data_IF_646389828615
#
_entry.id   IF_646389828615
#
_cell.length_a   1.000
_cell.length_b   1.000
_cell.length_c   1.000
_cell.angle_alpha   90.00
_cell.angle_beta   90.00
_cell.angle_gamma   90.00
#
_symmetry.space_group_name_H-M   'P 1'
#
loop_
_entity.id
_entity.type
_entity.pdbx_description
1 polymer ?
#
# COMPACT_ATOMS: atom_id res chain seq x y z
N UNK A 1 10.62 7.60 23.29
CA UNK A 1 10.25 8.89 23.42
C UNK A 1 8.92 9.93 23.01
N UNK A 2 7.81 8.84 22.74
CA UNK A 2 6.61 9.31 22.46
C UNK A 2 6.10 9.58 23.10
N UNK A 3 5.72 9.09 24.45
CA UNK A 3 4.85 8.54 25.46
C UNK A 3 4.67 10.17 26.18
N UNK A 4 5.74 11.28 26.30
CA UNK A 4 5.57 12.30 27.26
C UNK A 4 5.14 13.92 26.66
N UNK A 5 4.56 13.63 24.60
CA UNK A 5 4.50 14.55 24.25
C UNK A 5 2.52 14.66 24.15
N UNK A 6 1.87 13.42 24.30
CA UNK A 6 0.64 13.02 23.95
C UNK A 6 -0.15 14.34 25.71
N UNK A 7 0.67 13.87 26.81
CA UNK A 7 -0.20 14.29 27.49
C UNK A 7 -0.35 15.83 28.18
N UNK A 8 0.45 16.68 27.18
CA UNK A 8 0.78 18.10 27.04
C UNK A 8 -0.53 18.67 26.10
N UNK A 9 -1.08 17.33 25.25
CA UNK A 9 -1.90 17.66 24.39
C UNK A 9 -3.00 16.99 24.59
N UNK A 10 -3.59 16.34 25.74
CA UNK A 10 -4.58 15.68 25.81
C UNK A 10 -5.68 16.98 25.95
N UNK A 11 -6.89 16.57 25.39
CA UNK A 11 -8.37 17.48 25.53
C UNK A 11 -8.58 17.70 27.05
N UNK A 12 -8.43 16.66 28.41
CA UNK A 12 -8.63 17.26 29.48
C UNK A 12 -7.30 17.97 30.04
N UNK A 13 -6.65 18.06 29.80
CA UNK A 13 -5.47 19.05 30.13
C UNK A 13 -5.62 20.44 29.76
N UNK A 14 -6.26 20.55 28.34
CA UNK A 14 -6.63 22.01 28.09
C UNK A 14 -7.98 22.54 28.78
N UNK A 15 -9.03 21.43 29.37
CA UNK A 15 -10.43 21.89 30.41
C UNK A 15 -9.89 22.53 31.71
N UNK A 16 -8.63 22.21 32.34
CA UNK A 16 -8.46 22.63 33.29
C UNK A 16 -7.51 23.39 33.14
N UNK A 17 -6.78 23.89 32.13
CA UNK A 17 -5.75 24.99 32.00
C UNK A 17 -6.40 26.47 32.01
N UNK A 18 -7.30 26.37 31.09
CA UNK A 18 -7.94 27.89 30.65
C UNK A 18 -8.78 27.90 32.24
N UNK A 19 -9.43 27.34 33.04
CA UNK A 19 -9.98 27.77 34.47
C UNK A 19 -8.59 28.49 35.46
N UNK A 20 -7.98 27.58 34.92
CA UNK A 20 -6.97 28.02 36.01
C UNK A 20 -6.00 29.40 35.72
N UNK A 21 -5.85 29.94 34.29
CA UNK A 21 -5.61 31.04 33.79
C UNK A 21 -6.32 32.21 34.39
N UNK A 22 -8.02 32.02 34.38
CA UNK A 22 -9.10 33.12 34.55
C UNK A 22 -8.85 33.14 36.35
N UNK A 23 -8.83 32.23 37.01
CA UNK A 23 -8.42 32.47 38.48
C UNK A 23 -7.38 33.17 38.18
N UNK A 24 -6.16 32.98 38.06
CA UNK A 24 -4.86 33.82 37.90
C UNK A 24 -4.96 35.48 37.68
N UNK A 25 -5.44 35.51 36.65
CA UNK A 25 -6.13 36.90 36.16
C UNK A 25 -6.73 37.44 37.62
N UNK A 26 -8.02 36.75 37.73
CA UNK A 26 -8.60 37.22 38.82
C UNK A 26 -7.82 37.57 40.10
N UNK A 27 -6.95 36.52 40.60
CA UNK A 27 -6.13 36.67 41.75
C UNK A 27 -5.31 38.36 41.38
N UNK A 28 -4.31 37.87 40.86
CA UNK A 28 -3.69 39.10 40.52
C UNK A 28 -4.52 40.13 40.60
N UNK A 29 -5.41 40.69 39.81
CA UNK A 29 -6.48 42.15 39.78
C UNK A 29 -6.90 41.85 41.32
N UNK A 30 -7.44 41.05 41.80
CA UNK A 30 -7.91 41.26 43.78
C UNK A 30 -6.65 41.98 44.30
N UNK A 31 -5.59 41.24 44.45
CA UNK A 31 -4.51 41.40 44.81
C UNK A 31 -4.35 43.43 44.69
N UNK A 32 -4.25 43.52 43.29
CA UNK A 32 -3.68 44.85 42.78
C UNK A 32 -4.76 45.71 43.44
N UNK A 33 -6.34 45.58 43.37
CA UNK A 33 -7.36 46.46 43.66
C UNK A 33 -6.94 46.64 45.19
N UNK A 34 -6.86 45.68 46.43
CA UNK A 34 -6.86 45.37 47.61
C UNK A 34 -5.31 46.30 48.37
N UNK A 35 -4.54 46.37 47.25
CA UNK A 35 -3.17 46.98 47.89
C UNK A 35 -2.91 48.44 47.66
N UNK A 36 -3.11 49.02 49.05
CA UNK A 36 -3.25 50.45 48.86
C UNK A 36 -2.05 51.21 47.73
N UNK A 37 -2.67 52.63 47.42
CA UNK A 37 -2.18 53.49 46.31
C UNK A 37 -0.48 53.84 46.26
N UNK A 38 0.27 54.12 47.93
CA UNK A 38 1.31 54.59 48.17
C UNK A 38 2.20 53.27 47.53
N UNK A 39 1.86 52.16 47.96
CA UNK A 39 2.54 50.84 47.20
C UNK A 39 3.05 50.91 45.65
N UNK A 40 3.65 51.58 44.67
CA UNK A 40 3.82 51.59 43.76
C UNK A 40 4.46 50.58 43.42
N UNK A 41 5.10 49.46 44.13
CA UNK A 41 6.21 48.56 43.54
C UNK A 41 5.63 47.63 43.39
N UNK A 42 4.29 47.43 44.51
CA UNK A 42 3.59 46.14 44.60
C UNK A 42 2.63 46.32 43.27
N UNK A 43 2.12 47.51 42.66
CA UNK A 43 1.13 47.70 41.52
C UNK A 43 2.02 47.45 40.16
N UNK A 44 3.10 47.89 39.98
CA UNK A 44 3.66 47.70 39.18
C UNK A 44 4.13 46.35 38.97
N UNK A 45 4.03 45.44 40.08
CA UNK A 45 4.33 43.90 40.03
C UNK A 45 3.64 42.97 39.68
N UNK A 46 2.11 43.05 40.31
CA UNK A 46 1.22 42.87 39.44
C UNK A 46 0.92 42.98 37.94
N UNK A 47 0.64 44.36 37.57
CA UNK A 47 0.62 45.05 36.80
C UNK A 47 1.69 43.43 35.30
N UNK A 48 2.78 43.65 35.55
CA UNK A 48 3.62 42.38 35.41
C UNK A 48 3.32 41.11 35.04
N UNK A 49 2.87 41.14 36.12
CA UNK A 49 2.54 39.42 36.49
C UNK A 49 1.30 39.04 35.55
N UNK A 50 0.26 40.22 34.96
CA UNK A 50 -0.66 40.04 34.40
C UNK A 50 -0.41 39.71 33.10
N UNK A 51 0.74 39.46 32.30
CA UNK A 51 0.87 39.27 31.02
C UNK A 51 1.33 37.97 30.95
N UNK A 52 1.72 37.27 32.08
CA UNK A 52 1.79 35.46 31.54
C UNK A 52 0.60 34.88 31.50
N UNK A 53 -0.72 35.52 32.48
CA UNK A 53 -2.11 34.64 31.69
C UNK A 53 -2.04 34.93 30.56
N UNK A 54 -2.11 36.35 29.98
CA UNK A 54 -2.36 36.45 28.77
C UNK A 54 -1.63 36.04 27.54
N UNK A 55 -0.21 35.82 27.41
CA UNK A 55 0.74 35.26 26.69
C UNK A 55 -0.05 33.40 26.68
N UNK A 56 0.33 33.06 27.83
CA UNK A 56 -0.38 31.48 27.97
C UNK A 56 -1.85 31.52 27.31
N UNK A 57 -2.42 32.20 27.48
CA UNK A 57 -4.15 32.12 27.03
C UNK A 57 -4.08 32.35 25.48
N UNK A 58 -3.18 33.07 24.79
CA UNK A 58 -2.66 33.55 23.20
C UNK A 58 -1.84 32.33 22.70
N UNK A 59 -0.95 31.87 23.23
CA UNK A 59 0.17 30.36 23.31
C UNK A 59 -1.13 29.49 22.87
N UNK A 60 -1.84 28.81 24.14
CA UNK A 60 -2.13 27.30 23.81
C UNK A 60 -4.19 27.84 23.61
N UNK A 61 -4.75 29.00 23.38
CA UNK A 61 -6.07 29.05 23.22
C UNK A 61 -6.79 30.00 22.13
N UNK A 62 -4.87 30.71 21.19
CA UNK A 62 -5.08 31.49 20.35
C UNK A 62 -5.10 32.66 20.59
N UNK A 63 -5.69 33.46 19.25
CA UNK A 63 -6.24 34.66 19.34
C UNK A 63 -7.53 34.71 20.76
N UNK A 64 -8.44 34.05 20.74
CA UNK A 64 -9.86 34.36 21.58
C UNK A 64 -9.38 33.81 22.69
N UNK A 65 -8.15 32.56 23.08
CA UNK A 65 -8.14 33.02 25.08
C UNK A 65 -7.01 34.22 25.51
N UNK A 66 -6.23 34.54 23.85
CA UNK A 66 -4.81 35.58 24.28
C UNK A 66 -5.87 37.28 24.79
N UNK A 67 -6.76 37.44 23.70
CA UNK A 67 -7.56 38.44 24.14
C UNK A 67 -8.66 38.99 25.25
N UNK A 68 -9.37 37.52 25.17
CA UNK A 68 -10.87 37.22 26.33
C UNK A 68 -9.47 37.46 27.49
N UNK A 69 -8.59 36.76 27.97
CA UNK A 69 -7.93 37.12 29.06
C UNK A 69 -7.18 38.44 29.11
N UNK A 70 -6.70 38.95 27.89
CA UNK A 70 -6.33 40.34 28.17
C UNK A 70 -7.51 41.52 28.61
N UNK A 71 -8.69 41.26 28.04
CA UNK A 71 -9.80 42.25 28.47
C UNK A 71 -10.25 41.91 30.03
N UNK A 72 -10.09 40.50 30.11
CA UNK A 72 -10.47 40.44 31.53
C UNK A 72 -9.59 41.16 32.73
N UNK A 73 -8.01 41.26 32.19
CA UNK A 73 -7.18 41.50 32.70
C UNK A 73 -7.58 43.22 33.36
N UNK A 74 -8.15 44.10 31.61
CA UNK A 74 -8.11 45.28 31.92
C UNK A 74 -9.42 45.38 32.61
N UNK A 75 -10.54 44.51 32.49
CA UNK A 75 -11.17 45.14 33.43
C UNK A 75 -11.50 45.12 34.96
N UNK A 76 -10.52 43.92 35.24
CA UNK A 76 -10.00 43.91 36.34
C UNK A 76 -8.94 45.16 37.35
N UNK A 77 -8.43 46.05 36.45
CA UNK A 77 -7.70 47.29 36.83
C UNK A 77 -8.73 48.64 37.02
N UNK A 78 -9.81 48.30 36.34
CA UNK A 78 -10.53 49.69 36.12
C UNK A 78 -11.26 50.09 37.52
N UNK A 79 -11.09 49.41 38.51
CA UNK A 79 -11.85 49.65 39.61
C UNK A 79 -10.93 51.02 40.12
N UNK A 80 -9.48 50.37 40.48
CA UNK A 80 -8.20 50.92 40.88
C UNK A 80 -8.12 52.38 40.62
N UNK A 81 -8.27 52.69 39.07
CA UNK A 81 -7.95 53.90 38.24
C UNK A 81 -8.92 54.36 38.32
N UNK A 82 -10.47 54.24 38.66
CA UNK A 82 -11.81 55.14 39.25
C UNK A 82 -11.38 56.00 40.57
N UNK A 83 -10.90 54.92 41.58
CA UNK A 83 -10.38 55.05 42.83
C UNK A 83 -9.59 56.22 43.18
N UNK A 84 -8.43 55.82 42.33
CA UNK A 84 -7.66 56.84 42.68
C UNK A 84 -7.51 58.25 41.00
N UNK A 85 -8.55 58.45 40.78
CA UNK A 85 -8.02 59.69 39.66
C UNK A 85 -8.09 60.99 40.04
N UNK A 86 -6.88 61.30 39.97
CA UNK A 86 -6.63 62.61 40.35
C UNK A 86 -4.63 62.67 40.49
N UNK A 87 -4.09 61.96 40.32
CA UNK A 87 -2.87 61.83 40.08
C UNK A 87 -2.31 61.61 38.29
N UNK A 88 -2.18 62.54 37.55
CA UNK A 88 -1.99 62.86 35.73
C UNK A 88 -1.22 62.07 35.34
N UNK A 89 -0.18 61.26 36.11
CA UNK A 89 0.83 60.61 35.44
C UNK A 89 0.58 59.59 35.81
N UNK A 90 -0.19 59.10 36.67
CA UNK A 90 -0.84 57.24 36.75
C UNK A 90 -1.60 56.61 35.77
N UNK A 91 -2.86 57.87 35.32
CA UNK A 91 -3.72 57.15 34.88
C UNK A 91 -3.29 57.25 33.08
N UNK A 92 -1.93 57.96 32.88
CA UNK A 92 -1.41 57.56 31.48
C UNK A 92 -0.56 56.10 31.64
N UNK A 93 0.45 55.77 32.89
CA UNK A 93 1.00 54.71 32.64
C UNK A 93 -0.52 53.46 32.66
N UNK A 94 -1.38 53.57 33.23
CA UNK A 94 -2.76 52.33 33.25
C UNK A 94 -3.41 52.50 31.79
N UNK A 95 -3.95 53.58 31.14
CA UNK A 95 -4.03 53.56 29.81
C UNK A 95 -2.80 52.40 28.65
N UNK A 96 -1.73 53.26 29.26
CA UNK A 96 -0.66 52.29 28.06
C UNK A 96 -0.45 51.07 28.24
N UNK A 97 -1.11 50.29 29.60
CA UNK A 97 -0.85 48.68 30.43
C UNK A 97 -1.91 48.13 29.41
N UNK A 98 -3.33 48.83 28.93
CA UNK A 98 -4.52 47.67 28.93
C UNK A 98 -3.74 47.92 26.85
N UNK A 99 -3.57 49.34 26.51
CA UNK A 99 -2.78 49.15 25.38
C UNK A 99 -2.19 47.79 24.81
N UNK A 100 -1.15 47.75 25.85
CA UNK A 100 0.02 46.46 26.02
C UNK A 100 -0.81 45.32 26.10
N UNK A 101 -1.30 44.80 27.04
CA UNK A 101 -1.97 44.06 26.77
C UNK A 101 -3.09 43.11 25.87
N UNK A 102 -3.60 43.97 25.40
CA UNK A 102 -4.65 43.81 23.88
C UNK A 102 -3.77 43.55 22.96
N UNK A 103 -2.22 44.11 22.90
CA UNK A 103 -1.60 44.07 21.83
C UNK A 103 -0.84 42.75 21.83
N UNK A 104 -0.44 42.24 23.51
CA UNK A 104 0.15 41.29 23.38
C UNK A 104 -0.66 40.07 23.00
N UNK A 105 -1.89 39.84 23.62
CA UNK A 105 -2.94 38.96 23.29
C UNK A 105 -3.09 39.06 22.09
N UNK A 106 -3.40 40.17 21.23
CA UNK A 106 -3.43 39.72 19.86
C UNK A 106 -2.29 39.30 19.09
N UNK A 107 -1.23 39.97 19.29
CA UNK A 107 0.11 39.08 18.85
C UNK A 107 0.58 37.84 19.04
N UNK A 108 0.12 37.61 19.96
CA UNK A 108 1.06 36.14 20.48
C UNK A 108 -0.20 35.20 20.18
N UNK A 109 -1.55 35.38 20.23
CA UNK A 109 -2.48 35.17 19.85
C UNK A 109 -2.27 34.79 18.00
N UNK A 110 -2.44 35.57 17.31
CA UNK A 110 -2.24 35.66 15.87
C UNK A 110 -1.08 35.08 15.50
N UNK A 111 -0.04 35.22 16.29
CA UNK A 111 1.49 34.11 15.57
C UNK A 111 0.79 32.47 16.30
N UNK A 112 0.08 32.24 17.67
CA UNK A 112 -0.12 30.60 17.56
C UNK A 112 -1.01 29.95 16.99
N UNK A 113 -2.27 30.73 16.45
CA UNK A 113 -2.98 30.79 15.27
C UNK A 113 -1.91 30.39 13.97
N UNK A 114 -0.92 30.59 13.67
CA UNK A 114 -0.39 30.92 12.30
C UNK A 114 0.51 29.75 12.57
N UNK A 115 0.58 29.35 13.70
CA UNK A 115 1.85 28.17 13.99
C UNK A 115 1.59 26.56 13.97
N UNK A 116 0.02 26.69 14.86
CA UNK A 116 -0.58 26.02 14.64
C UNK A 116 -1.33 25.38 13.15
N UNK A 117 -1.83 26.33 12.39
CA UNK A 117 -2.35 26.13 10.65
C UNK A 117 -1.15 25.84 9.90
N UNK A 118 0.02 26.12 10.20
CA UNK A 118 1.05 25.90 9.77
C UNK A 118 1.55 24.45 9.59
N UNK A 119 1.78 24.19 11.44
CA UNK A 119 2.09 22.48 11.36
C UNK A 119 0.95 21.66 11.16
N UNK A 120 -0.35 21.61 10.64
CA UNK A 120 -1.23 20.72 10.20
C UNK A 120 -1.41 20.82 8.75
N UNK A 121 -0.92 21.54 8.30
CA UNK A 121 -0.48 21.74 6.88
C UNK A 121 0.79 20.53 6.69
N UNK A 122 1.71 20.99 7.14
CA UNK A 122 3.27 20.36 7.11
C UNK A 122 2.58 18.97 7.13
N UNK A 123 1.60 18.83 8.69
CA UNK A 123 1.37 17.23 8.23
C UNK A 123 0.86 16.74 7.14
N UNK A 124 -0.36 17.44 6.75
CA UNK A 124 -1.16 17.02 5.50
C UNK A 124 -0.05 17.00 4.59
N UNK A 125 0.73 17.53 3.87
CA UNK A 125 1.83 17.49 3.24
C UNK A 125 2.56 15.91 3.32
N UNK A 126 2.85 16.06 4.42
CA UNK A 126 3.46 14.44 4.40
C UNK A 126 3.38 13.35 4.48
N UNK A 127 1.80 13.32 5.27
CA UNK A 127 1.11 12.12 4.53
C UNK A 127 0.45 12.28 3.34
N UNK A 128 0.28 12.82 2.63
CA UNK A 128 -0.06 13.37 1.14
C UNK A 128 1.22 12.81 0.29
N UNK A 129 2.31 12.82 0.41
CA UNK A 129 3.74 12.82 -0.10
C UNK A 129 3.70 11.32 0.52
N UNK A 130 3.90 10.74 1.55
CA UNK A 130 4.00 9.36 1.68
C UNK A 130 3.02 8.61 0.77
N UNK A 131 1.79 8.72 0.83
CA UNK A 131 0.82 8.47 0.29
C UNK A 131 1.40 8.03 -0.98
N UNK A 132 1.43 8.80 -1.41
CA UNK A 132 1.99 9.33 -3.26
C UNK A 132 3.26 8.92 -3.45
N UNK A 133 4.03 8.06 -2.60
CA UNK A 133 4.96 8.02 -3.01
C UNK A 133 5.06 6.17 -2.93
N UNK A 134 4.10 5.45 -1.77
CA UNK A 134 3.99 4.31 -1.89
C UNK A 134 3.27 3.89 -2.93
N UNK A 135 2.31 4.72 -3.86
CA UNK A 135 1.91 4.11 -5.06
C UNK A 135 2.40 4.10 -5.87
N UNK A 136 3.53 5.22 -6.40
CA UNK A 136 4.40 5.11 -7.33
C UNK A 136 5.24 3.66 -6.87
N UNK A 137 5.75 3.57 -5.56
CA UNK A 137 6.77 2.41 -5.72
C UNK A 137 5.87 1.25 -6.19
N UNK A 138 4.86 1.11 -5.93
CA UNK A 138 3.81 -0.17 -5.95
C UNK A 138 3.78 -0.20 -8.00
N UNK A 139 3.25 0.75 -7.98
CA UNK A 139 3.38 1.17 -9.67
C UNK A 139 5.15 0.78 -10.59
N UNK A 140 5.81 0.95 -9.97
CA UNK A 140 7.55 0.92 -10.54
C UNK A 140 7.10 -0.95 -9.88
N UNK A 141 7.05 -1.53 -9.21
CA UNK A 141 7.29 -2.99 -9.12
C UNK A 141 6.62 -3.99 -9.84
N UNK A 142 4.98 -3.19 -10.28
CA UNK A 142 4.25 -4.01 -11.52
C UNK A 142 4.52 -4.19 -12.64
N UNK A 143 5.46 -2.83 -12.92
CA UNK A 143 5.74 -2.53 -14.06
C UNK A 143 6.88 -3.47 -13.93
N UNK A 144 7.39 -3.64 -13.72
CA UNK A 144 9.09 -4.21 -13.61
C UNK A 144 8.66 -6.03 -13.58
N UNK A 145 7.53 -6.29 -13.17
CA UNK A 145 7.03 -7.23 -13.31
C UNK A 145 6.93 -8.12 -14.17
N UNK A 146 5.64 -7.16 -15.13
CA UNK A 146 5.17 -7.01 -16.34
C UNK A 146 5.78 -6.99 -17.35
N UNK A 147 7.30 -6.27 -17.45
CA UNK A 147 8.19 -6.13 -18.46
C UNK A 147 8.91 -7.62 -18.18
N UNK A 148 8.88 -8.18 -17.13
CA UNK A 148 10.13 -9.30 -16.77
C UNK A 148 9.30 -10.31 -17.66
N UNK A 149 7.76 -10.58 -17.31
CA UNK A 149 6.81 -11.46 -18.16
C UNK A 149 6.60 -11.17 -19.44
N UNK A 150 6.83 -10.10 -20.20
CA UNK A 150 6.98 -9.98 -21.81
C UNK A 150 8.04 -10.33 -22.26
N UNK A 151 8.99 -9.42 -21.09
CA UNK A 151 10.28 -10.56 -22.34
C UNK A 151 10.73 -11.49 -22.33
N UNK A 152 10.20 -12.66 -20.93
CA UNK A 152 10.08 -13.98 -21.03
C UNK A 152 9.32 -14.62 -21.94
N UNK A 153 8.30 -13.81 -22.56
CA UNK A 153 7.00 -14.38 -23.30
C UNK A 153 7.85 -14.30 -25.05
N UNK A 154 8.26 -13.07 -25.13
CA UNK A 154 9.01 -12.69 -26.33
C UNK A 154 10.46 -13.90 -26.43
N UNK A 155 10.97 -14.03 -25.36
CA UNK A 155 11.68 -14.87 -26.11
C UNK A 155 11.59 -16.59 -25.96
N UNK A 156 10.43 -16.88 -25.61
CA UNK A 156 9.74 -18.11 -25.56
C UNK A 156 9.00 -18.29 -27.01
N UNK A 157 8.47 -16.63 -27.57
CA UNK A 157 7.75 -17.54 -29.03
C UNK A 157 8.95 -17.02 -30.13
N UNK A 158 10.23 -16.33 -29.67
CA UNK A 158 11.19 -16.60 -30.66
C UNK A 158 11.67 -17.88 -30.59
N UNK A 159 12.09 -18.68 -29.50
CA UNK A 159 12.46 -20.25 -29.38
C UNK A 159 11.41 -20.84 -30.43
N UNK A 160 10.35 -20.54 -30.32
CA UNK A 160 9.12 -21.98 -30.30
C UNK A 160 9.43 -21.35 -32.12
N UNK A 161 9.11 -19.86 -32.62
CA UNK A 161 9.30 -19.80 -34.03
C UNK A 161 10.75 -20.51 -34.64
N UNK A 162 12.19 -20.45 -34.17
CA UNK A 162 12.99 -20.81 -34.14
C UNK A 162 13.09 -22.50 -34.18
N UNK A 163 12.50 -23.46 -33.54
CA UNK A 163 12.43 -24.37 -33.18
C UNK A 163 12.02 -25.23 -34.22
N UNK A 164 10.32 -24.44 -34.95
CA UNK A 164 9.73 -24.93 -35.63
C UNK A 164 10.22 -24.75 -37.04
N UNK A 165 10.89 -23.75 -37.34
CA UNK A 165 11.77 -23.77 -38.95
C UNK A 165 12.46 -24.48 -39.12
N UNK A 166 14.00 -24.73 -37.86
CA UNK A 166 14.95 -25.86 -37.49
C UNK A 166 14.88 -27.28 -37.42
N UNK A 167 13.23 -27.87 -36.50
CA UNK A 167 12.96 -29.26 -37.12
C UNK A 167 12.63 -29.47 -37.87
N UNK A 168 11.53 -28.71 -39.20
CA UNK A 168 11.52 -28.90 -40.52
C UNK A 168 12.78 -29.19 -41.66
N UNK A 169 13.84 -28.78 -40.92
CA UNK A 169 14.98 -28.08 -41.69
C UNK A 169 15.57 -29.76 -41.60
N UNK A 170 15.57 -30.18 -40.18
CA UNK A 170 16.17 -31.42 -39.63
C UNK A 170 14.96 -32.91 -40.03
N UNK A 171 14.10 -32.56 -39.98
CA UNK A 171 13.03 -33.22 -40.52
C UNK A 171 13.23 -33.97 -42.13
N UNK A 172 13.71 -32.82 -42.83
CA UNK A 172 14.04 -33.59 -44.24
C UNK A 172 14.79 -33.96 -44.67
N UNK A 173 16.36 -33.93 -44.06
CA UNK A 173 16.99 -35.47 -44.70
C UNK A 173 17.36 -36.08 -43.81
N UNK A 174 16.11 -36.29 -42.43
CA UNK A 174 16.30 -37.72 -41.85
C UNK A 174 15.01 -38.60 -42.37
N UNK A 175 13.99 -37.49 -42.89
CA UNK A 175 13.06 -38.48 -44.19
C UNK A 175 13.92 -39.13 -45.34
N UNK A 176 14.97 -38.18 -45.88
CA UNK A 176 15.56 -38.63 -47.17
C UNK A 176 16.72 -40.13 -46.53
N UNK A 177 17.17 -39.75 -45.32
CA UNK A 177 18.16 -40.71 -45.10
C UNK A 177 17.01 -42.14 -44.97
N UNK A 178 16.11 -42.37 -43.93
CA UNK A 178 14.89 -42.91 -43.71
C UNK A 178 14.81 -43.70 -45.05
N UNK A 179 14.34 -43.10 -46.22
CA UNK A 179 13.67 -43.48 -47.45
C UNK A 179 14.71 -44.36 -48.12
N UNK A 180 16.06 -43.64 -48.70
CA UNK A 180 17.21 -44.60 -48.68
C UNK A 180 17.10 -45.57 -47.99
N UNK A 181 17.69 -46.10 -46.46
CA UNK A 181 17.61 -47.18 -45.94
C UNK A 181 16.60 -48.05 -46.19
N UNK A 182 15.15 -47.50 -46.34
CA UNK A 182 14.11 -48.67 -46.80
C UNK A 182 14.65 -49.04 -48.09
N UNK A 183 14.70 -48.16 -49.27
CA UNK A 183 14.79 -49.17 -50.38
C UNK A 183 16.15 -49.95 -50.43
N UNK A 184 17.61 -49.53 -49.14
CA UNK A 184 18.09 -50.62 -49.49
C UNK A 184 18.04 -51.65 -48.52
N UNK A 185 16.89 -51.80 -47.48
CA UNK A 185 16.21 -52.74 -46.69
C UNK A 185 16.02 -53.62 -47.74
N UNK A 186 14.83 -53.05 -48.77
CA UNK A 186 13.76 -53.69 -49.53
C UNK A 186 15.04 -54.54 -50.78
N UNK A 187 16.05 -54.01 -51.45
CA UNK A 187 17.18 -54.67 -51.84
C UNK A 187 18.02 -55.76 -51.10
N UNK A 188 18.34 -55.55 -49.75
CA UNK A 188 19.29 -56.86 -49.53
C UNK A 188 17.98 -57.85 -48.39
N UNK A 189 18.10 -59.18 -49.10
CA UNK A 189 17.48 -60.17 -48.52
C UNK A 189 17.55 -60.83 -47.19
N UNK A 190 16.91 -60.83 -46.23
CA UNK A 190 17.27 -61.23 -45.02
C UNK A 190 18.31 -62.05 -44.24
N UNK A 191 18.90 -62.94 -45.05
CA UNK A 191 19.98 -63.43 -44.58
C UNK A 191 21.21 -62.49 -45.40
N UNK A 192 21.31 -61.41 -45.98
CA UNK A 192 22.12 -60.87 -46.51
C UNK A 192 23.34 -60.16 -45.31
N UNK A 193 24.86 -60.35 -45.28
CA UNK A 193 25.54 -59.62 -44.58
C UNK A 193 25.27 -58.13 -44.50
N UNK A 194 24.69 -57.41 -45.00
CA UNK A 194 24.43 -56.48 -45.06
C UNK A 194 23.12 -55.63 -43.96
N UNK A 195 22.43 -56.83 -44.38
CA UNK A 195 21.16 -56.10 -43.60
C UNK A 195 21.07 -55.99 -42.81
N UNK A 196 21.93 -56.56 -41.39
CA UNK A 196 21.14 -56.00 -39.95
C UNK A 196 21.81 -54.71 -39.71
N UNK A 197 22.46 -54.09 -40.38
CA UNK A 197 22.98 -52.75 -40.88
C UNK A 197 22.49 -51.59 -41.04
N UNK A 198 21.66 -52.20 -42.10
CA UNK A 198 20.43 -51.23 -42.44
C UNK A 198 19.26 -51.31 -41.70
N UNK A 199 19.12 -52.36 -41.26
CA UNK A 199 17.68 -52.07 -39.75
C UNK A 199 18.17 -51.09 -39.16
N UNK A 200 19.11 -51.48 -38.32
CA UNK A 200 20.19 -50.32 -37.24
C UNK A 200 20.15 -49.23 -38.04
N UNK A 201 20.46 -49.10 -39.26
CA UNK A 201 20.31 -47.55 -39.75
C UNK A 201 18.82 -46.67 -39.93
N UNK A 202 17.94 -47.71 -40.38
CA UNK A 202 16.16 -47.24 -40.45
C UNK A 202 15.89 -47.20 -38.77
N UNK A 203 16.00 -47.61 -38.17
CA UNK A 203 15.57 -47.86 -36.45
C UNK A 203 16.55 -46.80 -35.77
N UNK A 204 17.44 -46.09 -36.51
CA UNK A 204 18.03 -45.07 -35.66
C UNK A 204 17.31 -43.34 -36.11
N UNK A 205 17.42 -43.95 -37.64
CA UNK A 205 16.55 -42.09 -38.05
C UNK A 205 15.27 -42.38 -37.73
N UNK A 206 14.32 -43.18 -37.78
CA UNK A 206 13.08 -42.99 -36.93
C UNK A 206 13.02 -42.95 -35.87
N UNK A 207 14.22 -42.78 -34.76
CA UNK A 207 14.38 -42.67 -33.10
C UNK A 207 14.74 -41.19 -33.81
N UNK A 208 15.34 -40.34 -34.39
CA UNK A 208 15.75 -39.08 -34.61
C UNK A 208 15.01 -38.35 -34.80
N UNK A 209 13.75 -38.84 -35.77
CA UNK A 209 12.86 -38.19 -36.36
C UNK A 209 11.69 -38.40 -34.86
N UNK A 210 11.51 -39.10 -33.91
CA UNK A 210 10.18 -39.61 -33.31
C UNK A 210 10.92 -38.14 -32.02
N UNK A 211 12.21 -38.35 -31.27
CA UNK A 211 13.53 -37.09 -30.67
C UNK A 211 12.92 -35.62 -30.81
N UNK A 212 13.02 -35.29 -32.09
CA UNK A 212 13.13 -33.83 -32.47
C UNK A 212 11.44 -33.50 -32.46
N UNK A 213 10.62 -34.84 -32.79
CA UNK A 213 9.18 -34.42 -32.55
C UNK A 213 8.89 -33.87 -31.38
N UNK A 214 9.70 -34.48 -30.25
CA UNK A 214 9.57 -34.52 -28.90
C UNK A 214 9.77 -33.25 -28.27
N UNK A 215 11.13 -32.82 -28.92
CA UNK A 215 11.54 -31.31 -28.53
C UNK A 215 10.75 -30.30 -29.00
N UNK A 216 10.36 -29.97 -30.41
CA UNK A 216 9.36 -29.44 -30.82
C UNK A 216 8.34 -29.16 -30.06
N UNK A 217 7.63 -30.29 -29.88
CA UNK A 217 6.16 -30.05 -28.48
C UNK A 217 6.78 -29.51 -27.56
N UNK A 218 7.32 -29.83 -26.87
CA UNK A 218 8.25 -28.79 -25.61
C UNK A 218 8.19 -27.43 -25.55
N UNK A 219 8.97 -27.19 -27.10
CA UNK A 219 8.85 -25.68 -27.90
C UNK A 219 7.98 -24.66 -27.92
N UNK A 220 6.82 -25.33 -28.67
CA UNK A 220 5.46 -24.92 -28.87
C UNK A 220 4.59 -24.87 -27.52
N UNK A 221 4.59 -25.26 -26.56
CA UNK A 221 3.98 -25.34 -25.65
C UNK A 221 4.43 -24.24 -25.25
N UNK A 222 3.87 -23.10 -25.39
CA UNK A 222 3.87 -22.19 -24.26
C UNK A 222 3.59 -22.61 -22.68
N UNK A 223 4.24 -22.18 -21.72
CA UNK A 223 3.47 -21.99 -20.36
C UNK A 223 2.49 -21.31 -20.33
N UNK A 224 1.50 -20.98 -21.12
CA UNK A 224 0.20 -20.68 -21.29
C UNK A 224 0.02 -20.91 -19.33
N UNK A 225 -0.16 -19.98 -18.60
CA UNK A 225 -1.74 -19.92 -18.08
C UNK A 225 -2.43 -19.78 -18.87
N UNK A 226 -2.74 -20.90 -19.18
CA UNK A 226 -4.26 -21.30 -19.55
C UNK A 226 -5.03 -20.48 -18.20
N UNK A 227 -5.53 -20.19 -18.31
CA UNK A 227 -7.34 -20.01 -17.59
C UNK A 227 -7.38 -21.40 -18.01
N UNK A 228 -7.05 -22.46 -17.00
CA UNK A 228 -7.79 -23.42 -16.71
C UNK A 228 -8.98 -23.59 -16.29
N UNK A 229 -9.88 -22.97 -16.77
CA UNK A 229 -11.50 -23.35 -16.57
C UNK A 229 -11.56 -24.48 -16.37
N UNK A 230 -11.66 -24.89 -14.84
CA UNK A 230 -11.90 -26.19 -14.22
C UNK A 230 -12.98 -26.71 -15.34
N UNK A 231 -12.30 -27.62 -15.92
CA UNK A 231 -13.73 -28.38 -16.49
C UNK A 231 -14.12 -29.14 -15.64
N UNK A 232 -15.78 -29.56 -15.08
CA UNK A 232 -15.94 -30.96 -14.21
C UNK A 232 -15.73 -31.79 -14.45
N UNK A 233 -14.62 -32.60 -13.39
CA UNK A 233 -14.36 -34.07 -14.15
C UNK A 233 -15.55 -34.79 -14.53
N UNK A 234 -16.33 -34.73 -14.61
CA UNK A 234 -17.47 -35.76 -14.74
C UNK A 234 -17.99 -35.18 -16.30
N UNK A 235 -17.49 -33.72 -16.55
CA UNK A 235 -17.96 -33.80 -18.40
C UNK A 235 -16.18 -34.08 -18.92
N UNK A 236 -15.35 -34.70 -17.96
CA UNK A 236 -13.97 -35.00 -19.01
C UNK A 236 -13.86 -36.53 -18.51
N UNK A 237 -15.05 -36.93 -17.83
CA UNK A 237 -14.81 -38.72 -17.39
C UNK A 237 -15.73 -38.93 -18.47
N UNK A 238 -17.38 -38.35 -18.68
CA UNK A 238 -17.88 -38.90 -19.94
C UNK A 238 -17.35 -38.72 -21.45
N UNK A 239 -16.33 -37.45 -21.33
CA UNK A 239 -15.99 -37.70 -23.05
C UNK A 239 -15.29 -38.72 -23.28
N UNK A 240 -14.60 -39.09 -21.79
CA UNK A 240 -13.51 -40.49 -21.81
C UNK A 240 -13.90 -42.20 -21.90
N UNK A 241 -15.15 -42.09 -21.09
CA UNK A 241 -16.07 -43.15 -21.38
C UNK A 241 -17.16 -43.29 -22.47
N UNK A 242 -17.55 -41.99 -23.34
CA UNK A 242 -17.97 -42.26 -24.65
C UNK A 242 -16.77 -42.55 -25.67
N UNK A 243 -15.44 -42.39 -25.50
CA UNK A 243 -14.15 -42.79 -26.24
C UNK A 243 -14.37 -44.37 -26.39
N UNK A 244 -14.35 -44.93 -24.99
CA UNK A 244 -13.56 -46.43 -24.65
C UNK A 244 -14.61 -46.90 -24.43
N UNK A 245 -15.99 -46.85 -25.06
CA UNK A 245 -17.47 -47.69 -24.81
C UNK A 245 -17.38 -48.72 -26.09
N UNK A 246 -16.42 -48.66 -26.88
CA UNK A 246 -16.45 -49.93 -27.19
C UNK A 246 -15.49 -50.78 -26.63
N UNK A 247 -14.19 -50.21 -26.14
CA UNK A 247 -13.14 -50.88 -25.84
C UNK A 247 -14.00 -51.86 -24.01
N UNK A 248 -14.86 -50.84 -23.73
CA UNK A 248 -15.29 -51.10 -22.14
C UNK A 248 -16.70 -51.97 -22.46
N UNK A 249 -17.06 -52.00 -23.43
CA UNK A 249 -18.23 -52.99 -23.97
C UNK A 249 -17.33 -54.78 -24.16
N UNK A 250 -16.60 -54.37 -24.96
CA UNK A 250 -15.31 -55.65 -25.23
C UNK A 250 -15.13 -56.67 -24.16
N UNK A 251 -14.58 -55.53 -23.48
CA UNK A 251 -14.19 -56.14 -21.92
C UNK A 251 -15.36 -56.37 -20.67
N UNK A 252 -16.54 -56.31 -21.26
CA UNK A 252 -17.84 -56.45 -20.30
C UNK A 252 -17.25 -55.48 -19.01
N UNK A 253 -16.37 -54.19 -19.28
CA UNK A 253 -16.62 -53.11 -17.86
C UNK A 253 -17.82 -51.97 -17.78
N UNK A 254 -18.49 -52.40 -17.09
CA UNK A 254 -18.79 -51.02 -16.72
C UNK A 254 -18.72 -49.81 -15.93
N UNK A 255 -18.80 -48.67 -17.12
CA UNK A 255 -18.59 -47.27 -16.38
C UNK A 255 -19.18 -46.58 -16.10
N UNK A 256 -19.49 -46.16 -14.73
CA UNK A 256 -20.68 -45.67 -14.37
C UNK A 256 -20.36 -44.26 -13.50
N UNK A 257 -20.86 -43.13 -14.14
CA UNK A 257 -20.66 -41.47 -13.36
C UNK A 257 -21.78 -41.48 -12.50
N UNK A 258 -21.37 -41.10 -11.38
CA UNK A 258 -22.96 -40.51 -10.29
C UNK A 258 -23.18 -39.36 -11.21
N UNK A 259 -24.40 -38.86 -11.34
CA UNK A 259 -25.34 -37.72 -11.26
C UNK A 259 -24.76 -36.52 -10.57
N UNK A 260 -24.10 -36.76 -9.39
CA UNK A 260 -23.68 -35.56 -8.37
C UNK A 260 -22.71 -34.89 -8.62
N UNK A 261 -22.73 -33.47 -8.38
CA UNK A 261 -21.15 -32.18 -8.48
C UNK A 261 -20.87 -32.81 -7.33
N UNK A 262 -20.64 -33.56 -6.66
CA UNK A 262 -19.85 -33.54 -5.47
C UNK A 262 -19.05 -35.47 -5.62
N UNK A 263 -19.20 -35.99 -6.75
CA UNK A 263 -18.66 -36.69 -7.04
C UNK A 263 -17.00 -36.73 -7.05
N UNK A 264 -16.19 -37.14 -6.19
CA UNK A 264 -14.75 -37.03 -5.79
C UNK A 264 -14.23 -38.53 -6.51
N UNK A 265 -15.31 -40.02 -6.46
CA UNK A 265 -14.38 -41.06 -7.11
C UNK A 265 -14.99 -41.53 -8.59
N UNK A 266 -14.58 -41.91 -9.27
CA UNK A 266 -15.54 -43.07 -10.14
C UNK A 266 -15.36 -44.25 -9.76
N UNK A 267 -16.20 -44.94 -9.81
CA UNK A 267 -16.64 -45.98 -9.42
C UNK A 267 -16.53 -47.14 -11.08
N UNK A 268 -15.48 -48.32 -10.95
CA UNK A 268 -15.31 -48.86 -12.24
C UNK A 268 -15.39 -50.20 -11.68
N UNK A 269 -16.52 -50.97 -12.02
CA UNK A 269 -16.93 -52.18 -12.01
C UNK A 269 -16.63 -53.37 -13.53
N UNK A 270 -15.56 -54.39 -12.99
CA UNK A 270 -15.79 -55.66 -13.94
C UNK A 270 -16.88 -56.58 -13.68
N UNK A 271 -17.58 -56.74 -14.87
CA UNK A 271 -18.40 -57.63 -15.04
C UNK A 271 -17.35 -59.04 -14.64
N UNK A 272 -17.68 -59.95 -13.75
CA UNK A 272 -17.18 -61.53 -13.62
C UNK A 272 -17.39 -62.07 -14.73
#
# INVERSE_FOLDING_TARGET
MNKLKSTIYSSTAHKFLFPALLVAVIAIGLLHLFTPGDLHFYHNTYRRLSYFPIVLGGLWFGVRGGLGLALLSSIAFIPHVLLYVGHGSQAVSELMEIILYLAAGLLVGVISGRQTRLRERYRQLSEKLQASYARLHDETVQLIEAEARLAAAQKFSALGKLSASLAHEIKNPLASIKGTAEILRDEFPGDHTKREFVDILFKETGRLHDTVEEILRYAKERPQEREEALEPLAAVAHHVGALLERQLREKQVHFFLPENDEARHLLVESAK
#
